data_IF_630946622860
#
_entry.id   IF_630946622860
#
_cell.length_a   1.000
_cell.length_b   1.000
_cell.length_c   1.000
_cell.angle_alpha   90.00
_cell.angle_beta   90.00
_cell.angle_gamma   90.00
#
_symmetry.space_group_name_H-M   'P 1'
#
loop_
_entity.id
_entity.type
_entity.pdbx_description
1 polymer ?
#
# COMPACT_ATOMS: atom_id res chain seq x y z
N UNK A 1 0.64 8.10 -4.51
CA UNK A 1 0.76 6.63 -4.56
C UNK A 1 1.77 6.06 -3.35
N UNK A 2 1.54 4.99 -2.33
CA UNK A 2 2.84 4.51 -1.59
C UNK A 2 3.38 3.30 -2.36
N UNK A 3 4.52 3.35 -2.54
CA UNK A 3 5.10 2.11 -2.72
C UNK A 3 6.20 2.04 -2.11
N UNK A 4 6.64 0.60 -2.34
CA UNK A 4 8.05 -0.40 -1.33
C UNK A 4 8.54 -1.18 -1.96
N UNK A 5 10.00 -0.92 -2.08
CA UNK A 5 11.19 -1.46 -2.36
C UNK A 5 11.22 -3.09 -2.17
N UNK A 6 10.19 -3.62 -1.44
CA UNK A 6 10.39 -4.87 -0.99
C UNK A 6 8.87 -5.29 -0.68
N UNK A 7 7.96 -6.60 -0.70
CA UNK A 7 7.09 -7.01 0.00
C UNK A 7 7.28 -6.74 1.27
N UNK A 8 5.69 -5.94 2.08
CA UNK A 8 5.73 -5.70 3.67
C UNK A 8 6.95 -4.60 4.09
N UNK A 9 7.16 -4.16 3.28
CA UNK A 9 8.39 -2.57 3.82
C UNK A 9 7.52 -1.80 4.36
N UNK A 10 5.91 -1.59 4.79
CA UNK A 10 5.02 -0.86 5.36
C UNK A 10 4.05 -0.28 4.89
N UNK A 11 4.03 -0.27 3.14
CA UNK A 11 3.27 0.34 2.56
C UNK A 11 1.73 0.85 3.00
N UNK A 12 0.87 -0.35 3.18
CA UNK A 12 -0.58 -0.50 3.88
C UNK A 12 -0.87 0.07 4.83
N UNK A 13 0.49 -0.25 6.25
CA UNK A 13 0.06 0.67 7.02
C UNK A 13 0.72 2.47 7.39
N UNK A 14 1.98 2.56 6.29
CA UNK A 14 2.07 4.02 5.88
C UNK A 14 0.33 4.49 5.30
N UNK A 15 0.03 3.77 4.21
CA UNK A 15 -1.64 4.35 3.23
C UNK A 15 -2.53 4.39 4.56
N UNK A 16 -2.94 3.68 4.90
CA UNK A 16 -3.93 3.63 6.02
C UNK A 16 -3.66 4.82 7.12
N UNK A 17 -2.45 5.27 7.72
CA UNK A 17 -2.23 6.52 8.46
C UNK A 17 -2.74 7.38 7.61
N UNK A 18 -2.25 7.71 6.70
CA UNK A 18 -2.18 9.22 5.73
C UNK A 18 -3.43 8.71 5.39
N UNK A 19 -4.50 8.14 5.32
CA UNK A 19 -6.08 7.61 5.18
C UNK A 19 -6.61 8.20 5.80
N UNK A 20 -6.34 7.93 7.53
CA UNK A 20 -6.54 8.38 9.03
C UNK A 20 -6.19 9.89 9.21
N UNK A 21 -4.95 10.26 8.77
CA UNK A 21 -4.29 11.91 9.26
C UNK A 21 -5.51 12.23 7.93
N UNK A 22 -5.57 12.10 6.70
CA UNK A 22 -6.36 12.90 5.52
C UNK A 22 -8.28 13.39 6.47
N UNK A 23 -8.86 11.99 6.59
CA UNK A 23 -9.54 11.80 7.30
C UNK A 23 -10.00 12.55 8.43
N UNK A 24 -9.37 12.80 9.62
CA UNK A 24 -9.71 13.43 10.65
C UNK A 24 -9.63 14.94 10.38
N UNK A 25 -8.61 15.11 9.49
CA UNK A 25 -8.96 16.68 8.89
C UNK A 25 -9.77 17.30 8.40
N UNK A 26 -11.33 16.38 8.34
CA UNK A 26 -12.45 16.29 7.36
C UNK A 26 -11.66 16.29 5.76
N UNK A 27 -10.74 15.62 5.12
CA UNK A 27 -11.03 15.86 3.84
C UNK A 27 -11.53 14.80 3.52
N UNK A 28 -12.12 14.68 2.08
CA UNK A 28 -12.81 13.61 1.62
C UNK A 28 -12.11 12.64 0.84
N UNK A 29 -11.29 11.73 1.42
CA UNK A 29 -10.82 11.03 1.13
C UNK A 29 -10.66 9.20 0.90
N UNK A 30 -10.17 8.43 -0.33
CA UNK A 30 -10.50 7.29 -0.41
C UNK A 30 -9.62 6.14 -0.48
N UNK A 31 -9.22 4.75 -0.26
CA UNK A 31 -7.98 4.30 -0.30
C UNK A 31 -8.68 3.49 -1.81
N UNK A 32 -7.12 3.28 -2.42
CA UNK A 32 -7.45 2.32 -3.50
C UNK A 32 -6.09 1.76 -3.89
N UNK A 33 -6.09 0.51 -4.18
CA UNK A 33 -4.81 -1.24 -4.56
C UNK A 33 -5.67 -1.62 -5.85
N UNK A 34 -5.16 -1.17 -6.51
CA UNK A 34 -5.52 -1.94 -7.75
C UNK A 34 -5.54 -3.61 -7.84
N UNK A 35 -4.52 -4.01 -7.12
CA UNK A 35 -4.42 -5.68 -6.80
C UNK A 35 -3.23 -5.89 -5.47
N UNK A 36 -4.23 -7.02 -5.26
CA UNK A 36 -4.26 -7.73 -3.68
C UNK A 36 -3.85 -8.92 -4.01
N UNK A 37 -2.91 -9.49 -3.00
CA UNK A 37 -2.60 -11.04 -3.22
C UNK A 37 -2.99 -11.21 -2.07
N UNK A 38 -3.81 -12.06 -1.31
CA UNK A 38 -4.63 -12.54 -0.31
C UNK A 38 -5.55 -13.53 0.01
N UNK A 39 -5.33 -14.02 1.75
CA UNK A 39 -6.09 -15.28 1.84
C UNK A 39 -7.23 -14.41 2.80
N UNK A 40 -7.11 -13.40 3.35
CA UNK A 40 -7.41 -12.76 4.34
C UNK A 40 -8.34 -11.29 4.16
N UNK A 41 -9.80 -12.06 3.54
CA UNK A 41 -10.61 -11.01 2.83
C UNK A 41 -11.74 -10.44 3.61
N UNK A 42 -12.47 -9.57 3.20
CA UNK A 42 -13.58 -8.90 4.00
C UNK A 42 -14.89 -9.40 3.14
N UNK A 43 -15.58 -9.76 3.09
CA UNK A 43 -17.12 -9.37 2.45
C UNK A 43 -18.15 -8.09 2.94
N UNK A 44 -18.22 -7.34 2.06
CA UNK A 44 -18.46 -6.09 2.01
C UNK A 44 -20.38 -6.41 2.27
N UNK A 45 -21.11 -5.03 2.71
CA UNK A 45 -22.37 -5.31 3.08
C UNK A 45 -22.98 -5.43 1.40
N UNK A 46 -22.57 -5.52 0.47
CA UNK A 46 -23.60 -6.04 -0.75
C UNK A 46 -22.78 -7.01 -1.32
N UNK A 47 -22.30 -8.02 -0.11
CA UNK A 47 -21.83 -9.81 -0.39
C UNK A 47 -20.72 -9.76 -1.26
N UNK A 48 -20.02 -8.72 -1.45
CA UNK A 48 -18.78 -8.88 -2.64
C UNK A 48 -17.51 -8.96 -1.60
N UNK A 49 -17.03 -9.20 -1.90
CA UNK A 49 -15.16 -9.59 -1.78
C UNK A 49 -14.05 -9.07 -1.66
N UNK A 50 -13.63 -8.61 -1.07
CA UNK A 50 -12.24 -7.60 -1.24
C UNK A 50 -11.06 -7.98 -0.04
N UNK A 51 -9.56 -7.73 -0.38
CA UNK A 51 -8.56 -8.24 0.65
C UNK A 51 -9.36 -7.15 2.21
N UNK A 52 -8.70 -7.61 3.30
CA UNK A 52 -9.05 -6.84 4.77
C UNK A 52 -8.11 -5.87 4.97
N UNK A 53 -6.96 -5.74 4.11
CA UNK A 53 -6.23 -4.83 4.50
C UNK A 53 -6.84 -3.20 3.57
N UNK A 54 -7.24 -3.87 2.70
CA UNK A 54 -8.48 -2.31 1.72
C UNK A 54 -9.76 -2.22 2.61
N UNK A 55 -10.14 -2.85 3.22
CA UNK A 55 -11.75 -2.60 4.46
C UNK A 55 -10.81 -1.89 5.38
N UNK A 56 -10.07 -2.21 5.93
CA UNK A 56 -9.00 -1.45 7.55
C UNK A 56 -8.80 0.14 6.23
N UNK A 57 -8.06 -0.08 5.81
CA UNK A 57 -7.94 1.49 4.67
C UNK A 57 -9.07 2.20 4.86
N UNK A 58 -10.33 1.75 4.22
CA UNK A 58 -11.61 2.02 3.72
C UNK A 58 -12.21 2.69 5.49
N UNK A 59 -12.45 1.93 6.25
CA UNK A 59 -12.19 2.43 8.01
C UNK A 59 -11.84 3.91 8.26
N UNK A 60 -10.06 3.60 7.81
CA UNK A 60 -9.14 4.65 8.03
C UNK A 60 -9.61 5.89 7.71
N UNK A 61 -10.65 5.79 6.41
CA UNK A 61 -11.05 7.30 6.07
C UNK A 61 -12.34 7.08 6.41
N UNK A 62 -13.00 6.94 7.18
CA UNK A 62 -14.21 6.36 7.66
C UNK A 62 -15.26 6.35 6.96
N UNK A 63 -15.26 5.63 5.41
CA UNK A 63 -15.66 4.96 4.82
C UNK A 63 -15.88 3.60 5.40
N UNK A 64 -17.29 3.04 4.32
CA UNK A 64 -17.77 1.67 4.06
C UNK A 64 -16.79 0.59 3.09
N UNK A 65 -16.11 -0.41 3.46
CA UNK A 65 -15.33 -0.63 2.38
C UNK A 65 -16.27 -1.32 1.14
N UNK A 66 -15.62 -0.95 0.30
CA UNK A 66 -16.34 -1.17 -1.68
C UNK A 66 -14.78 -2.19 -2.47
N UNK A 67 -15.80 -2.96 -2.84
CA UNK A 67 -14.82 -4.26 -3.90
C UNK A 67 -14.38 -3.19 -4.76
N UNK A 68 -14.68 -1.86 -5.02
CA UNK A 68 -14.20 -0.88 -5.94
C UNK A 68 -12.55 0.20 -5.58
N UNK A 69 -12.58 -0.55 -4.11
CA UNK A 69 -11.65 0.30 -3.40
C UNK A 69 -10.04 -0.83 -3.87
N UNK A 70 -10.63 -2.46 -4.19
CA UNK A 70 -9.43 -2.90 -4.22
C UNK A 70 -9.99 -4.60 -6.06
N UNK A 71 -10.16 -3.47 -6.59
CA UNK A 71 -10.73 -3.99 -8.34
C UNK A 71 -10.02 -6.07 -8.50
N UNK A 72 -9.04 -5.93 -7.97
CA UNK A 72 -8.19 -7.32 -8.78
C UNK A 72 -8.29 -7.74 -7.35
N UNK A 73 -8.50 -8.80 -6.57
CA UNK A 73 -8.29 -9.78 -5.64
C UNK A 73 -8.03 -11.33 -6.39
N UNK A 74 -6.61 -11.75 -5.98
CA UNK A 74 -5.74 -12.76 -6.15
C UNK A 74 -5.53 -13.85 -4.76
N UNK A 75 -6.65 -14.86 -5.04
CA UNK A 75 -6.31 -15.63 -3.74
C UNK A 75 -5.12 -17.38 -4.47
N UNK A 76 -4.32 -17.39 -3.55
CA UNK A 76 -3.43 -18.46 -3.82
C UNK A 76 -4.44 -19.61 -3.37
N UNK A 77 -4.10 -20.68 -4.50
CA UNK A 77 -4.96 -22.25 -3.84
C UNK A 77 -4.27 -23.38 -3.57
N UNK A 78 -2.67 -22.74 -3.33
CA UNK A 78 -1.60 -23.82 -3.51
C UNK A 78 -0.83 -24.55 -5.13
N UNK A 79 0.28 -25.06 -5.21
CA UNK A 79 0.45 -25.99 -6.02
C UNK A 79 0.87 -24.51 -7.42
N UNK A 80 1.03 -23.55 -7.29
CA UNK A 80 1.06 -22.29 -7.92
C UNK A 80 -0.32 -22.04 -8.60
N UNK A 81 -1.47 -22.26 -7.96
CA UNK A 81 -2.70 -22.21 -9.01
C UNK A 81 -3.09 -20.83 -7.93
N UNK A 82 -3.90 -19.86 -8.38
CA UNK A 82 -4.65 -18.74 -8.34
C UNK A 82 -6.01 -18.52 -8.39
N UNK A 83 -6.73 -17.87 -7.62
CA UNK A 83 -7.97 -17.74 -8.34
C UNK A 83 -7.84 -15.88 -8.20
N UNK A 84 -8.58 -15.16 -9.45
CA UNK A 84 -8.99 -14.34 -9.60
C UNK A 84 -10.35 -13.42 -8.71
N UNK A 85 -10.26 -12.76 -8.71
CA UNK A 85 -11.84 -12.33 -7.52
C UNK A 85 -11.90 -10.63 -8.26
N UNK A 86 -12.56 -10.19 -9.24
CA UNK A 86 -12.46 -9.26 -9.83
C UNK A 86 -13.50 -8.44 -9.51
N UNK A 87 -13.75 -7.25 -9.07
CA UNK A 87 -15.00 -6.32 -8.58
C UNK A 87 -15.63 -6.70 -7.45
N UNK A 88 -14.76 -7.88 -6.38
CA UNK A 88 -15.49 -8.62 -5.70
C UNK A 88 -16.41 -9.57 -6.18
N UNK A 89 -16.06 -9.99 -7.29
CA UNK A 89 -16.69 -11.67 -7.51
C UNK A 89 -15.77 -12.09 -8.07
N UNK A 90 -16.18 -13.58 -8.23
CA UNK A 90 -15.25 -15.09 -8.46
C UNK A 90 -15.11 -14.78 -10.05
N UNK A 91 -13.52 -14.51 -10.39
CA UNK A 91 -13.57 -14.39 -11.75
C UNK A 91 -13.46 -15.61 -13.08
N UNK A 92 -11.69 -15.86 -12.32
CA UNK A 92 -10.83 -16.95 -13.56
C UNK A 92 -10.15 -17.96 -12.57
N UNK A 93 -9.26 -18.85 -12.64
CA UNK A 93 -8.56 -19.46 -12.10
C UNK A 93 -7.25 -19.42 -12.78
N UNK A 94 -6.23 -19.00 -12.35
CA UNK A 94 -4.90 -19.33 -13.23
C UNK A 94 -4.18 -20.64 -12.78
N UNK A 95 -3.87 -21.47 -13.64
CA UNK A 95 -2.79 -21.91 -13.87
C UNK A 95 -1.67 -21.49 -13.55
N UNK A 96 -1.02 -22.95 -12.86
CA UNK A 96 0.69 -22.44 -12.74
C UNK A 96 1.62 -22.48 -14.13
N UNK A 97 2.40 -21.43 -14.14
CA UNK A 97 3.02 -21.10 -15.54
C UNK A 97 2.31 -20.49 -16.45
N UNK A 98 0.81 -19.92 -16.18
CA UNK A 98 -0.28 -19.46 -17.02
C UNK A 98 0.61 -17.63 -16.64
N UNK A 99 0.69 -17.87 -17.63
CA UNK A 99 1.32 -16.07 -17.54
C UNK A 99 0.39 -15.48 -18.51
N UNK A 100 -0.62 -15.79 -19.24
CA UNK A 100 -2.11 -15.30 -19.64
C UNK A 100 -2.86 -14.79 -19.36
N UNK A 101 -2.51 -14.01 -18.28
CA UNK A 101 -3.72 -13.05 -17.69
C UNK A 101 -4.80 -12.23 -18.51
N UNK A 102 -5.10 -11.46 -18.60
CA UNK A 102 -5.94 -10.71 -19.38
C UNK A 102 -5.84 -9.78 -19.26
N UNK A 103 -4.57 -8.74 -19.61
CA UNK A 103 -3.79 -7.88 -18.80
C UNK A 103 -5.06 -6.77 -19.32
N UNK A 104 -4.93 -6.18 -20.50
CA UNK A 104 -5.61 -4.95 -21.00
C UNK A 104 -7.35 -5.21 -20.22
N UNK A 105 -7.58 -6.07 -20.67
CA UNK A 105 -9.15 -6.02 -19.13
C UNK A 105 -9.10 -5.98 -18.06
N UNK A 106 -7.78 -6.85 -17.40
CA UNK A 106 -7.45 -6.10 -15.52
C UNK A 106 -7.21 -4.75 -15.88
N UNK A 107 -6.30 -4.03 -16.62
CA UNK A 107 -6.36 -2.30 -17.01
C UNK A 107 -7.51 -1.70 -16.82
N UNK A 108 -8.54 -2.25 -17.51
CA UNK A 108 -9.89 -1.30 -17.79
C UNK A 108 -10.88 -1.28 -16.61
N UNK A 109 -10.68 -2.60 -16.04
CA UNK A 109 -11.62 -2.75 -14.69
C UNK A 109 -10.98 -1.74 -13.57
N UNK A 110 -9.42 -1.90 -13.81
CA UNK A 110 -9.11 -0.80 -12.74
C UNK A 110 -9.38 -0.12 -12.87
N UNK A 111 -8.95 1.11 -13.73
CA UNK A 111 -9.20 2.61 -14.10
C UNK A 111 -11.34 2.73 -14.19
N UNK A 112 -11.41 1.35 -14.64
CA UNK A 112 -13.32 1.84 -14.08
C UNK A 112 -13.54 2.08 -12.78
N UNK A 113 -12.60 0.91 -11.98
CA UNK A 113 -12.69 1.11 -10.16
C UNK A 113 -12.14 2.04 -9.68
N UNK A 114 -11.12 2.89 -10.28
CA UNK A 114 -10.75 3.70 -10.05
C UNK A 114 -11.32 4.94 -9.92
N UNK A 115 -11.95 5.02 -10.89
CA UNK A 115 -13.00 6.52 -11.26
C UNK A 115 -13.60 6.34 -10.47
N UNK A 116 -14.71 5.20 -10.83
CA UNK A 116 -15.97 4.81 -9.58
C UNK A 116 -15.45 5.86 -8.38
N UNK A 117 -14.57 5.02 -7.51
CA UNK A 117 -14.19 5.53 -6.43
C UNK A 117 -13.47 6.67 -6.22
N UNK A 118 -13.03 7.38 -7.40
CA UNK A 118 -12.12 8.95 -7.22
C UNK A 118 -13.61 9.90 -7.04
N UNK A 119 -14.87 9.73 -7.89
CA UNK A 119 -15.60 10.34 -8.41
C UNK A 119 -16.43 11.43 -7.31
N UNK A 120 -16.21 12.35 -7.15
CA UNK A 120 -16.45 13.68 -5.95
C UNK A 120 -15.57 13.56 -4.45
N UNK A 121 -14.59 13.00 -4.71
CA UNK A 121 -12.62 13.17 -4.31
C UNK A 121 -12.37 13.88 -4.00
N UNK A 122 -11.86 14.44 -2.80
CA UNK A 122 -10.70 15.48 -2.87
C UNK A 122 -9.43 14.04 -3.11
N UNK A 123 -9.06 13.41 -2.51
CA UNK A 123 -8.07 12.62 -2.26
C UNK A 123 -8.33 11.29 -2.68
N UNK A 124 -7.79 10.41 -3.59
CA UNK A 124 -7.22 8.98 -3.83
C UNK A 124 -5.64 8.68 -3.21
N UNK A 125 -5.95 7.68 -1.96
CA UNK A 125 -4.65 7.02 -1.46
C UNK A 125 -4.47 5.80 -1.76
N UNK A 126 -3.33 5.76 -3.03
CA UNK A 126 -3.15 4.41 -3.75
C UNK A 126 -2.15 3.92 -2.91
N UNK A 127 -2.40 2.46 -3.33
CA UNK A 127 -1.53 1.72 -2.84
C UNK A 127 -0.62 0.35 -3.33
N UNK A 128 0.42 0.54 -4.09
CA UNK A 128 1.50 -0.20 -5.00
C UNK A 128 1.29 -1.94 -4.17
N UNK A 129 1.64 -2.74 -4.59
CA UNK A 129 1.66 -4.01 -4.53
C UNK A 129 2.96 -4.42 -4.94
N UNK A 130 3.95 -5.36 -3.55
CA UNK A 130 5.20 -5.86 -4.15
C UNK A 130 6.35 -4.78 -4.47
N UNK A 131 7.21 -5.13 -5.13
CA UNK A 131 8.14 -3.63 -5.76
C UNK A 131 7.50 -3.43 -7.09
N UNK A 132 7.66 -1.93 -7.40
CA UNK A 132 7.66 -1.22 -8.82
C UNK A 132 8.21 -1.56 -9.92
N UNK A 133 9.47 -2.34 -9.11
CA UNK A 133 10.84 -2.56 -10.32
C UNK A 133 11.13 -4.29 -10.93
N UNK A 134 9.18 -4.72 -10.34
CA UNK A 134 9.98 -6.12 -11.24
C UNK A 134 10.24 -5.97 -12.32
N UNK A 135 11.01 -5.99 -13.29
CA UNK A 135 11.54 -5.88 -14.25
C UNK A 135 10.96 -7.21 -15.08
N UNK A 136 10.43 -8.33 -14.78
CA UNK A 136 10.24 -9.64 -15.59
C UNK A 136 8.39 -9.59 -15.49
N UNK A 137 8.41 -8.30 -15.28
CA UNK A 137 6.66 -8.36 -14.48
C UNK A 137 6.23 -7.19 -14.64
N UNK A 138 7.27 -5.62 -15.91
CA UNK A 138 6.63 -4.59 -16.01
C UNK A 138 5.66 -4.27 -16.76
N UNK A 139 6.00 -5.07 -18.22
CA UNK A 139 4.51 -5.26 -18.95
C UNK A 139 3.24 -5.79 -18.44
N UNK A 140 3.42 -6.18 -17.82
CA UNK A 140 1.91 -7.03 -17.16
C UNK A 140 1.67 -6.37 -15.20
N UNK A 141 2.28 -4.91 -15.48
CA UNK A 141 1.77 -4.44 -14.48
C UNK A 141 0.58 -3.62 -14.43
N UNK A 142 -0.28 -4.00 -13.19
CA UNK A 142 -1.48 -2.97 -12.86
C UNK A 142 -1.49 -2.32 -11.66
N UNK A 143 -0.82 -2.38 -11.03
CA UNK A 143 -0.69 -2.29 -9.34
C UNK A 143 0.44 -0.87 -9.17
N UNK A 144 1.74 -0.93 -9.77
CA UNK A 144 2.53 0.22 -9.86
C UNK A 144 2.52 1.27 -10.28
N UNK A 145 3.68 1.12 -11.16
CA UNK A 145 3.91 2.35 -12.12
C UNK A 145 3.05 2.53 -13.18
N UNK A 146 2.17 1.66 -13.90
CA UNK A 146 1.25 1.43 -14.23
C UNK A 146 -0.09 2.28 -14.03
N UNK A 147 -0.46 2.34 -12.83
CA UNK A 147 -1.46 2.65 -12.41
C UNK A 147 -0.57 4.21 -12.11
N UNK A 148 0.19 4.28 -11.49
CA UNK A 148 0.52 5.66 -11.21
C UNK A 148 0.40 6.59 -12.32
N UNK A 149 1.30 6.06 -13.62
CA UNK A 149 1.08 6.68 -14.74
C UNK A 149 -0.04 7.05 -15.75
N UNK A 150 -1.04 6.08 -15.47
CA UNK A 150 -2.62 6.11 -15.74
C UNK A 150 -3.23 7.20 -15.48
N UNK A 151 -3.24 7.73 -13.94
CA UNK A 151 -3.27 8.16 -13.22
C UNK A 151 -2.94 9.52 -12.95
N UNK A 152 -2.07 9.87 -13.25
CA UNK A 152 -0.43 10.65 -12.63
C UNK A 152 -0.56 11.23 -11.51
N UNK A 153 -0.48 9.96 -10.67
CA UNK A 153 -0.28 9.81 -8.95
C UNK A 153 0.90 10.11 -8.84
N UNK A 154 1.52 10.94 -7.75
CA UNK A 154 2.49 11.29 -7.51
C UNK A 154 3.10 10.26 -6.09
N UNK A 155 4.33 9.36 -6.43
CA UNK A 155 4.68 8.18 -5.77
C UNK A 155 5.54 8.34 -4.40
N UNK A 156 5.24 8.02 -3.56
CA UNK A 156 6.60 7.88 -2.45
C UNK A 156 7.00 6.37 -2.21
N UNK A 157 8.15 6.51 -1.78
CA UNK A 157 8.78 4.69 -1.80
C UNK A 157 9.22 5.09 -0.68
N UNK A 158 9.03 3.68 0.03
CA UNK A 158 9.07 3.12 1.33
C UNK A 158 9.97 1.95 1.43
N UNK A 159 11.22 2.23 1.89
CA UNK A 159 12.49 1.28 2.56
C UNK A 159 12.18 0.13 3.98
N UNK A 160 11.81 -0.48 3.97
CA UNK A 160 12.29 -1.34 5.50
C UNK A 160 13.66 -1.60 5.90
N UNK A 161 14.32 -1.00 7.00
CA UNK A 161 16.02 -0.96 7.40
C UNK A 161 15.48 -1.99 8.15
N UNK A 162 14.73 -2.44 9.15
CA UNK A 162 15.13 -3.28 9.80
C UNK A 162 15.17 -5.40 9.49
N UNK A 163 15.18 -5.10 7.45
CA UNK A 163 15.96 -6.31 6.42
C UNK A 163 17.15 -5.86 6.52
N UNK A 164 17.48 -5.16 6.54
CA UNK A 164 18.79 -4.18 5.83
C UNK A 164 18.56 -4.05 4.64
N UNK A 165 19.38 -3.20 4.31
CA UNK A 165 19.66 -2.75 2.83
C UNK A 165 18.59 -1.93 2.25
N UNK A 166 17.32 -1.17 2.82
CA UNK A 166 16.96 0.10 2.91
C UNK A 166 17.70 0.99 1.52
N UNK A 167 18.59 1.35 1.88
CA UNK A 167 19.30 2.47 0.96
C UNK A 167 19.78 2.12 -0.36
N UNK A 168 20.46 0.93 -0.35
CA UNK A 168 20.35 0.11 -1.58
C UNK A 168 19.23 -0.43 -2.18
N UNK A 169 17.99 -0.75 -1.55
CA UNK A 169 16.90 -0.94 -2.45
C UNK A 169 15.95 0.43 -2.90
N UNK A 170 15.98 1.50 -1.92
CA UNK A 170 15.57 2.83 -2.50
C UNK A 170 16.61 3.37 -3.81
N UNK A 171 17.43 3.27 -3.99
CA UNK A 171 18.17 3.40 -4.64
C UNK A 171 18.33 2.72 -6.35
N UNK A 172 18.19 1.33 -5.68
CA UNK A 172 18.39 0.82 -7.03
C UNK A 172 16.97 0.36 -7.79
N UNK A 173 15.80 0.73 -6.70
CA UNK A 173 14.29 0.87 -7.87
C UNK A 173 14.60 2.28 -8.45
N UNK A 174 15.07 3.09 -7.76
CA UNK A 174 15.28 4.77 -8.37
C UNK A 174 15.75 4.48 -9.94
N UNK A 175 17.21 3.56 -9.93
CA UNK A 175 17.87 3.49 -11.06
C UNK A 175 17.03 2.53 -11.99
N UNK A 176 15.73 1.41 -11.31
CA UNK A 176 15.20 0.90 -12.89
C UNK A 176 14.00 1.37 -13.11
N UNK A 177 14.32 2.11 -12.79
CA UNK A 177 12.53 3.03 -12.99
C UNK A 177 13.56 3.87 -14.80
N UNK A 178 12.33 3.98 -15.37
CA UNK A 178 12.98 5.09 -16.46
C UNK A 178 12.29 6.36 -16.17
N UNK A 179 12.46 7.71 -16.92
CA UNK A 179 12.79 8.91 -16.59
C UNK A 179 11.27 9.56 -16.10
N UNK A 180 9.80 9.05 -16.96
CA UNK A 180 8.57 9.25 -16.50
C UNK A 180 8.43 8.64 -15.73
N UNK A 181 9.02 7.15 -14.75
CA UNK A 181 8.27 6.65 -13.62
C UNK A 181 9.03 7.67 -12.47
N UNK A 182 10.63 8.00 -12.68
CA UNK A 182 11.11 8.95 -11.58
C UNK A 182 10.91 10.62 -11.58
N UNK A 183 10.10 10.84 -12.91
CA UNK A 183 9.44 12.53 -12.45
C UNK A 183 8.47 11.69 -11.63
N UNK A 184 7.30 10.96 -11.31
CA UNK A 184 6.46 10.94 -10.37
C UNK A 184 7.18 10.43 -9.39
N UNK A 185 7.80 10.26 -9.11
CA UNK A 185 9.02 10.08 -7.54
C UNK A 185 8.82 11.29 -7.13
N UNK A 186 8.28 11.44 -5.45
CA UNK A 186 8.42 12.96 -4.75
C UNK A 186 9.07 12.55 -3.63
N UNK A 187 9.19 11.47 -3.07
CA UNK A 187 10.13 11.33 -1.92
C UNK A 187 9.76 9.67 -1.39
N UNK A 188 10.99 9.29 -0.35
CA UNK A 188 11.17 8.43 0.26
C UNK A 188 10.79 8.60 1.76
N UNK A 189 10.17 7.30 2.45
CA UNK A 189 10.20 7.27 3.72
C UNK A 189 11.15 5.81 3.64
N UNK A 190 12.04 5.84 5.23
CA UNK A 190 12.51 4.88 5.89
C UNK A 190 11.89 4.52 7.02
N UNK A 191 11.55 2.88 7.13
CA UNK A 191 10.41 2.65 7.90
C UNK A 191 11.25 1.36 9.08
N UNK A 192 10.46 1.57 9.97
CA UNK A 192 10.93 0.10 11.06
C UNK A 192 12.30 0.51 11.69
N UNK A 193 12.97 1.80 11.98
CA UNK A 193 13.83 2.04 12.47
C UNK A 193 13.76 1.83 13.89
N UNK A 194 15.10 1.52 14.51
CA UNK A 194 15.42 1.58 15.69
C UNK A 194 16.44 2.14 16.35
N UNK A 195 16.25 3.10 17.37
CA UNK A 195 17.27 4.01 18.09
C UNK A 195 16.90 5.37 17.39
N UNK A 196 18.43 5.71 17.71
CA UNK A 196 18.08 7.88 17.39
C UNK A 196 18.65 7.55 16.04
N UNK A 197 17.36 8.35 15.13
CA UNK A 197 17.03 8.58 13.54
C UNK A 197 18.33 9.31 13.11
N UNK A 198 19.04 10.52 13.96
CA UNK A 198 20.15 11.26 13.84
C UNK A 198 21.52 10.37 12.89
N UNK A 199 21.60 9.29 13.55
CA UNK A 199 22.82 8.23 12.70
C UNK A 199 22.27 7.91 11.11
N UNK A 200 21.33 7.68 10.79
CA UNK A 200 20.76 7.96 9.01
C UNK A 200 21.02 9.01 8.43
N UNK A 201 21.62 10.24 8.85
CA UNK A 201 21.32 11.28 8.65
C UNK A 201 22.25 11.74 7.14
N UNK A 202 24.07 11.31 7.66
CA UNK A 202 24.51 11.07 6.50
C UNK A 202 24.29 10.36 5.19
N UNK A 203 23.96 9.06 5.56
CA UNK A 203 23.16 8.45 4.29
C UNK A 203 21.85 8.79 3.31
N UNK A 204 21.23 9.59 4.79
CA UNK A 204 19.84 10.04 3.73
C UNK A 204 20.18 11.23 2.86
N UNK A 205 21.25 12.08 3.08
CA UNK A 205 21.87 13.18 2.41
C UNK A 205 22.52 12.80 1.16
N UNK A 206 23.20 11.59 1.58
CA UNK A 206 24.25 10.97 0.11
C UNK A 206 22.71 10.83 -0.73
N UNK A 207 21.54 9.92 -0.19
CA UNK A 207 20.64 9.23 -1.60
C UNK A 207 19.80 10.40 -2.04
N UNK A 208 19.33 11.32 -1.06
CA UNK A 208 18.60 12.42 -1.28
C UNK A 208 19.74 13.23 -2.43
N UNK A 209 21.00 13.53 -2.62
CA UNK A 209 21.44 14.17 -3.38
C UNK A 209 21.79 13.56 -4.82
N UNK A 210 21.86 12.18 -4.43
CA UNK A 210 21.99 10.93 -5.72
C UNK A 210 20.56 11.18 -6.40
N UNK A 211 18.94 11.23 -5.88
CA UNK A 211 17.97 10.84 -6.52
C UNK A 211 17.23 12.22 -6.97
N UNK A 212 17.76 13.30 -6.08
CA UNK A 212 17.37 14.98 -6.35
C UNK A 212 15.80 14.76 -5.77
N UNK A 213 15.75 14.20 -5.08
CA UNK A 213 14.00 13.61 -4.12
C UNK A 213 14.41 13.48 -2.78
N UNK A 214 13.88 13.78 -1.93
CA UNK A 214 14.14 14.01 -0.47
C UNK A 214 12.96 12.69 0.21
N UNK A 215 13.65 12.80 1.60
CA UNK A 215 13.45 11.83 2.91
C UNK A 215 12.32 12.12 3.33
N UNK A 216 11.20 11.98 3.18
CA UNK A 216 9.39 12.23 4.22
C UNK A 216 9.64 12.14 5.23
N UNK A 217 10.93 11.11 6.13
CA UNK A 217 10.38 10.90 7.27
C UNK A 217 11.20 9.20 7.53
N UNK A 218 11.81 8.78 8.60
CA UNK A 218 12.41 7.81 9.11
C UNK A 218 11.18 7.20 10.20
N UNK A 219 10.59 6.53 10.04
CA UNK A 219 9.57 6.10 11.23
C UNK A 219 10.11 4.87 11.90
N UNK A 220 10.06 5.37 13.77
CA UNK A 220 10.18 4.26 14.26
C UNK A 220 9.56 2.93 13.90
N UNK A 221 10.00 2.02 14.75
CA UNK A 221 9.51 0.29 14.69
C UNK A 221 8.70 0.84 15.89
N UNK A 222 7.09 0.20 15.44
CA UNK A 222 6.22 0.49 16.44
C UNK A 222 5.13 -1.19 16.48
N UNK A 223 5.29 -1.58 17.08
CA UNK A 223 3.90 -2.58 17.68
C UNK A 223 2.69 -2.13 17.72
N UNK A 224 1.60 -2.63 16.49
CA UNK A 224 0.03 -2.03 16.97
C UNK A 224 -0.57 -3.24 16.25
N UNK A 225 -2.07 -3.20 16.50
CA UNK A 225 -2.74 -4.52 16.20
C UNK A 225 -3.45 -3.54 14.76
N UNK A 226 -2.79 -4.69 13.64
CA UNK A 226 -3.70 -4.42 12.41
C UNK A 226 -4.09 -5.60 11.80
N UNK A 227 -4.90 -5.30 10.77
CA UNK A 227 -5.09 -6.55 10.04
C UNK A 227 -3.87 -7.60 9.73
N UNK A 228 -3.90 -8.98 9.20
CA UNK A 228 -2.61 -9.25 8.70
C UNK A 228 -2.70 -10.00 7.21
N UNK A 229 -1.83 -8.95 6.84
CA UNK A 229 -2.16 -9.13 5.08
C UNK A 229 -2.22 -10.28 4.45
N UNK A 230 -1.08 -10.85 4.68
CA UNK A 230 -0.64 -12.17 4.33
C UNK A 230 -0.79 -13.17 5.45
N UNK A 231 -0.82 -14.51 4.80
CA UNK A 231 -1.23 -15.72 5.28
C UNK A 231 0.18 -16.21 6.00
N UNK A 232 1.87 -15.35 5.94
CA UNK A 232 2.66 -16.28 6.64
C UNK A 232 2.45 -15.12 7.90
N UNK A 233 1.87 -14.07 7.92
CA UNK A 233 1.68 -13.58 8.98
C UNK A 233 0.71 -13.60 10.33
N UNK A 234 -0.22 -14.65 9.46
CA UNK A 234 -1.04 -15.45 10.46
C UNK A 234 -0.15 -16.32 11.21
N UNK A 235 0.79 -16.79 10.90
CA UNK A 235 1.62 -17.80 12.24
C UNK A 235 2.15 -16.99 13.30
N UNK A 236 2.27 -15.48 13.10
CA UNK A 236 2.85 -14.46 14.31
C UNK A 236 1.89 -14.21 15.16
N UNK A 237 0.49 -14.48 14.89
CA UNK A 237 -0.62 -14.19 16.15
C UNK A 237 -0.70 -15.05 16.87
N UNK A 238 0.08 -15.86 17.70
CA UNK A 238 -0.68 -16.68 18.71
C UNK A 238 -1.05 -16.10 20.13
N UNK A 239 -2.19 -15.71 19.81
CA UNK A 239 -2.80 -15.00 20.66
C UNK A 239 -4.12 -14.26 20.47
N UNK A 240 -5.53 -15.68 21.07
CA UNK A 240 -7.28 -15.26 20.87
C UNK A 240 -7.50 -14.24 20.43
N UNK A 241 -8.59 -15.15 19.22
CA UNK A 241 -9.96 -14.72 18.38
C UNK A 241 -10.40 -14.23 20.43
N UNK A 242 -10.94 -13.25 20.49
CA UNK A 242 -11.52 -13.33 21.40
C UNK A 242 -12.73 -12.44 20.92
N UNK A 243 -13.95 -12.59 21.31
CA UNK A 243 -15.05 -12.15 20.55
C UNK A 243 -15.17 -11.01 21.86
N UNK A 244 -15.41 -9.52 21.33
CA UNK A 244 -16.01 -8.98 22.60
C UNK A 244 -15.78 -7.55 22.56
N UNK A 245 -14.96 -7.37 21.88
CA UNK A 245 -15.11 -5.35 21.41
C UNK A 245 -14.43 -5.25 19.59
N UNK A 246 -15.13 -4.06 19.75
CA UNK A 246 -15.40 -4.01 18.11
C UNK A 246 -13.91 -3.45 16.95
N UNK A 247 -13.06 -5.00 16.67
CA UNK A 247 -11.97 -5.28 16.25
C UNK A 247 -11.75 -4.01 15.39
N UNK A 248 -12.40 -3.14 14.88
CA UNK A 248 -12.82 -2.16 13.72
C UNK A 248 -12.02 -0.51 14.97
N UNK A 249 -12.64 -0.50 16.24
CA UNK A 249 -12.34 0.07 17.06
C UNK A 249 -10.91 0.31 17.72
N UNK A 250 -10.43 -1.43 17.55
CA UNK A 250 -8.98 -1.47 18.02
C UNK A 250 -7.88 -1.26 17.07
N UNK A 251 -8.32 -1.84 15.79
CA UNK A 251 -7.38 -1.15 15.01
C UNK A 251 -7.51 0.21 14.36
N UNK A 252 -8.37 1.13 14.91
CA UNK A 252 -8.27 2.35 14.56
C UNK A 252 -7.68 2.78 15.49
N UNK A 253 -8.03 2.71 16.64
CA UNK A 253 -6.95 2.96 17.93
C UNK A 253 -5.80 3.07 17.45
N UNK A 254 -5.31 1.71 17.69
CA UNK A 254 -3.71 1.48 17.27
C UNK A 254 -3.25 2.71 16.00
N UNK A 255 -3.80 2.38 15.24
CA UNK A 255 -3.11 3.58 14.32
C UNK A 255 -3.62 5.56 14.48
N UNK A 256 -4.38 5.33 15.52
CA UNK A 256 -4.21 7.15 16.07
C UNK A 256 -3.19 6.89 17.19
N UNK A 257 -2.90 5.83 17.88
CA UNK A 257 -1.45 5.74 18.55
C UNK A 257 -0.09 5.67 17.86
N UNK A 258 -0.04 5.13 16.24
CA UNK A 258 0.70 5.07 15.48
C UNK A 258 0.90 6.97 14.63
N UNK A 259 0.24 7.03 13.88
CA UNK A 259 0.07 8.58 14.08
C UNK A 259 0.79 9.44 15.01
N UNK A 260 0.28 9.39 16.21
CA UNK A 260 0.75 10.08 17.34
C UNK A 260 2.39 10.22 17.63
N UNK A 261 2.79 8.69 17.68
CA UNK A 261 3.64 8.42 17.21
C UNK A 261 4.73 8.48 16.14
N UNK A 262 4.07 8.82 15.30
CA UNK A 262 5.32 9.40 13.99
C UNK A 262 5.19 11.27 13.94
N UNK A 263 4.85 11.88 15.03
CA UNK A 263 4.62 13.21 15.10
C UNK A 263 6.03 13.55 15.23
N UNK A 264 6.25 14.32 14.39
CA UNK A 264 7.84 15.06 14.05
C UNK A 264 8.64 13.92 13.31
N UNK A 265 8.28 12.11 12.95
CA UNK A 265 9.03 11.36 12.04
C UNK A 265 9.12 11.27 10.79
N UNK A 266 7.47 12.06 10.28
CA UNK A 266 6.88 11.95 8.82
C UNK A 266 6.48 13.29 8.75
N UNK A 267 6.85 14.05 7.51
CA UNK A 267 6.85 15.43 6.87
C UNK A 267 4.97 15.07 6.42
N UNK A 268 4.51 15.16 7.01
CA UNK A 268 2.40 14.99 6.62
C UNK A 268 2.43 16.00 5.93
N UNK A 269 3.17 17.53 6.23
CA UNK A 269 3.23 18.80 5.19
C UNK A 269 3.29 18.59 4.12
N UNK A 270 4.71 18.17 3.85
CA UNK A 270 5.36 17.62 2.25
C UNK A 270 4.09 16.56 1.93
N UNK A 271 3.93 15.74 2.11
CA UNK A 271 2.84 14.47 1.88
C UNK A 271 1.82 15.15 1.50
N UNK A 272 1.03 15.85 2.38
CA UNK A 272 -0.04 16.74 2.02
C UNK A 272 -0.34 17.37 0.52
N UNK A 273 1.40 18.35 0.38
CA UNK A 273 1.46 19.14 -1.04
C UNK A 273 1.32 18.17 -2.43
N UNK A 274 1.49 16.67 -1.87
CA UNK A 274 1.49 15.94 -3.17
C UNK A 274 0.23 15.81 -3.26
N UNK A 275 -0.74 15.99 -2.53
CA UNK A 275 -2.56 15.87 -3.18
C UNK A 275 -3.39 17.12 -3.89
#
# INVERSE_FOLDING_TARGET
MVQGVTSGAGKTTLTAALCRHLSRKGMDVAPFKAQNVSLNSFVTADGKEMAISQAYQAWACGLEPSADMNPVLIKPKGNGQCQIVLRGRPWMDLAPGDGRRPIDQLREEVLRSFRDNALGREAVLLEGMGSPVEMNLKERDVANMWLAKAVRSPVVLVGDIEKGGAFAGIYGTYLLMDEEERDLLKGFVINRFRGDPSILGPGISELESRMEMPCLGVLPMVRFSAPAEDSMDLGREHGHSGVGGDVRQRWLGGLDDLLEGWSGALDLVALERLL
#
